data_IF_421599401744
#
_entry.id   IF_421599401744
#
_cell.length_a   1.000
_cell.length_b   1.000
_cell.length_c   1.000
_cell.angle_alpha   90.00
_cell.angle_beta   90.00
_cell.angle_gamma   90.00
#
_symmetry.space_group_name_H-M   'P 1'
#
loop_
_entity.id
_entity.type
_entity.pdbx_description
1 polymer ?
#
# COMPACT_ATOMS: atom_id res chain seq x y z
N UNK A 1 -20.54 -6.94 48.01
CA UNK A 1 -19.50 -6.02 47.28
C UNK A 1 -18.23 -7.20 47.09
N UNK A 2 -17.64 -8.12 47.82
CA UNK A 2 -16.50 -8.43 47.04
C UNK A 2 -16.96 -9.41 45.41
N UNK A 3 -18.08 -10.20 45.94
CA UNK A 3 -18.59 -11.03 44.52
C UNK A 3 -18.60 -9.93 43.21
N UNK A 4 -19.41 -8.45 43.61
CA UNK A 4 -19.45 -7.89 42.86
C UNK A 4 -18.34 -6.98 42.23
N UNK A 5 -17.25 -6.73 43.13
CA UNK A 5 -15.53 -6.60 42.38
C UNK A 5 -14.83 -7.38 41.55
N UNK A 6 -15.32 -8.77 42.39
CA UNK A 6 -14.49 -9.92 41.43
C UNK A 6 -15.08 -10.19 39.74
N UNK A 7 -16.52 -9.90 39.49
CA UNK A 7 -17.13 -10.12 38.54
C UNK A 7 -16.94 -8.43 37.32
N UNK A 8 -17.17 -7.23 38.55
CA UNK A 8 -16.01 -6.68 38.10
C UNK A 8 -14.69 -6.00 36.85
N UNK A 9 -13.89 -7.10 38.14
CA UNK A 9 -12.44 -7.30 37.69
C UNK A 9 -12.27 -8.19 36.09
N UNK A 10 -12.99 -9.37 36.26
CA UNK A 10 -13.17 -10.20 35.14
C UNK A 10 -13.58 -10.05 34.16
N UNK A 11 -14.56 -9.03 34.01
CA UNK A 11 -15.54 -8.20 32.94
C UNK A 11 -14.18 -7.32 32.31
N UNK A 12 -13.95 -6.65 33.07
CA UNK A 12 -12.72 -5.79 32.96
C UNK A 12 -11.86 -6.29 31.78
N UNK A 13 -11.23 -7.41 32.28
CA UNK A 13 -10.09 -8.24 31.97
C UNK A 13 -10.63 -9.14 30.88
N UNK A 14 -11.75 -9.27 30.36
CA UNK A 14 -12.38 -9.99 29.34
C UNK A 14 -12.20 -8.78 27.63
N UNK A 15 -12.81 -7.44 28.71
CA UNK A 15 -13.25 -6.24 27.53
C UNK A 15 -11.63 -5.91 27.18
N UNK A 16 -10.72 -6.04 28.15
CA UNK A 16 -9.29 -5.31 27.72
C UNK A 16 -8.57 -6.67 26.49
N UNK A 17 -8.88 -8.16 26.86
CA UNK A 17 -8.56 -9.18 26.24
C UNK A 17 -9.10 -8.89 24.98
N UNK A 18 -10.33 -8.67 25.05
CA UNK A 18 -11.11 -8.41 23.17
C UNK A 18 -10.54 -7.56 22.36
N UNK A 19 -10.21 -6.45 23.18
CA UNK A 19 -9.37 -5.24 22.92
C UNK A 19 -8.46 -5.46 21.94
N UNK A 20 -6.82 -6.51 22.76
CA UNK A 20 -6.06 -6.49 22.49
C UNK A 20 -5.67 -7.82 21.40
N UNK A 21 -7.03 -8.55 21.07
CA UNK A 21 -6.99 -9.20 20.37
C UNK A 21 -7.38 -8.90 18.87
N UNK A 22 -8.53 -7.84 19.07
CA UNK A 22 -9.25 -6.96 18.13
C UNK A 22 -7.96 -6.30 17.18
N UNK A 23 -7.16 -5.70 18.26
CA UNK A 23 -6.06 -5.11 17.72
C UNK A 23 -4.60 -5.86 16.91
N UNK A 24 -4.66 -7.32 17.24
CA UNK A 24 -3.52 -8.12 16.90
C UNK A 24 -3.93 -8.65 15.81
N UNK A 25 -5.52 -8.69 15.78
CA UNK A 25 -5.90 -8.88 14.39
C UNK A 25 -6.17 -7.73 13.04
N UNK A 26 -5.57 -6.95 14.00
CA UNK A 26 -5.79 -5.30 12.80
C UNK A 26 -4.56 -5.17 12.20
N UNK A 27 -3.41 -6.11 12.64
CA UNK A 27 -1.92 -5.77 12.37
C UNK A 27 -1.74 -6.12 11.08
N UNK A 28 -1.73 -5.45 9.89
CA UNK A 28 -0.73 -5.86 8.55
C UNK A 28 -0.15 -6.75 8.61
N UNK A 29 0.30 -8.30 8.35
CA UNK A 29 1.35 -9.51 8.79
C UNK A 29 2.12 -9.03 7.59
N UNK A 30 1.81 -8.23 6.48
CA UNK A 30 2.73 -7.96 5.31
C UNK A 30 3.48 -6.54 5.55
N UNK A 31 4.84 -6.51 5.17
CA UNK A 31 5.57 -5.57 4.78
C UNK A 31 5.05 -5.42 3.33
N UNK A 32 4.95 -3.90 3.69
CA UNK A 32 4.45 -3.01 2.35
C UNK A 32 5.61 -2.39 2.05
N UNK A 33 6.29 -2.07 0.65
CA UNK A 33 6.87 -0.81 0.00
C UNK A 33 6.20 0.01 -0.94
N UNK A 34 6.40 1.22 -1.01
CA UNK A 34 6.32 1.79 -2.04
C UNK A 34 7.38 2.52 -2.74
N UNK A 35 7.95 2.13 -4.49
CA UNK A 35 9.04 2.74 -5.02
C UNK A 35 8.30 3.47 -5.81
N UNK A 36 9.15 4.64 -6.24
CA UNK A 36 8.89 5.58 -7.09
C UNK A 36 10.16 4.96 -8.18
N UNK A 37 9.59 5.08 -9.42
CA UNK A 37 10.33 4.85 -10.64
C UNK A 37 10.14 6.39 -11.76
N UNK A 38 11.11 6.74 -11.89
CA UNK A 38 10.91 8.27 -12.73
C UNK A 38 12.02 7.69 -13.97
N UNK A 39 11.11 8.33 -15.27
CA UNK A 39 11.96 8.20 -16.39
C UNK A 39 12.93 10.18 -16.50
N UNK A 40 13.82 9.52 -16.97
CA UNK A 40 14.56 11.19 -17.18
C UNK A 40 15.24 11.37 -18.94
N UNK A 41 14.58 11.71 -19.41
CA UNK A 41 14.64 11.92 -21.02
C UNK A 41 15.74 12.42 -21.26
N UNK A 42 16.89 13.04 -22.68
CA UNK A 42 17.92 13.40 -22.88
C UNK A 42 17.87 15.16 -22.61
N UNK A 43 18.47 15.09 -21.81
CA UNK A 43 18.83 16.90 -22.12
C UNK A 43 18.07 17.46 -21.39
N UNK A 44 16.93 17.22 -20.33
CA UNK A 44 15.88 17.18 -18.82
C UNK A 44 16.65 17.61 -17.19
N UNK A 45 16.70 18.58 -17.09
CA UNK A 45 17.16 18.80 -15.89
C UNK A 45 16.79 19.79 -15.19
N UNK A 46 15.02 19.79 -15.46
CA UNK A 46 14.35 20.70 -14.64
C UNK A 46 12.86 19.68 -14.58
N UNK A 47 12.55 19.54 -12.87
CA UNK A 47 11.31 18.99 -12.77
C UNK A 47 10.18 18.77 -13.20
N UNK A 48 9.83 19.86 -13.78
CA UNK A 48 8.49 20.30 -14.83
C UNK A 48 8.53 19.29 -16.12
N UNK A 49 9.73 19.23 -16.13
CA UNK A 49 9.93 18.46 -17.79
C UNK A 49 10.10 17.03 -17.35
N UNK A 50 10.79 16.31 -16.54
CA UNK A 50 10.55 15.23 -15.62
C UNK A 50 9.03 14.56 -15.68
N UNK A 51 8.66 15.66 -14.88
CA UNK A 51 7.12 14.83 -14.60
C UNK A 51 6.33 15.07 -15.45
N UNK A 52 6.23 15.43 -16.41
CA UNK A 52 5.07 16.01 -17.86
C UNK A 52 5.41 14.81 -18.92
N UNK A 53 6.36 13.95 -18.50
CA UNK A 53 6.85 13.09 -19.52
C UNK A 53 5.56 12.07 -19.64
N UNK A 54 5.03 11.33 -21.03
CA UNK A 54 3.87 10.75 -20.86
C UNK A 54 4.20 9.07 -21.14
N UNK A 55 5.35 8.91 -21.70
CA UNK A 55 5.91 7.15 -22.06
C UNK A 55 7.97 7.87 -21.52
N UNK A 56 8.33 6.54 -21.61
CA UNK A 56 9.98 6.41 -21.54
C UNK A 56 10.50 6.34 -22.81
N UNK A 57 11.39 5.58 -22.54
CA UNK A 57 11.97 4.44 -23.87
C UNK A 57 11.74 3.49 -24.19
N UNK A 58 11.72 2.99 -25.20
CA UNK A 58 11.29 1.09 -25.05
C UNK A 58 12.47 0.69 -24.37
N UNK A 59 13.74 0.37 -23.99
CA UNK A 59 14.60 -0.03 -22.62
C UNK A 59 14.22 0.41 -21.37
N UNK A 60 13.35 1.49 -20.99
CA UNK A 60 12.71 1.89 -20.09
C UNK A 60 11.27 1.45 -19.63
N UNK A 61 10.85 0.94 -20.30
CA UNK A 61 9.50 0.38 -20.86
C UNK A 61 9.62 -0.97 -20.40
N UNK A 62 10.04 -2.02 -21.27
CA UNK A 62 11.35 -3.21 -20.93
C UNK A 62 11.55 -3.57 -19.79
N UNK A 63 12.34 -2.50 -19.38
CA UNK A 63 13.01 -1.95 -17.82
C UNK A 63 11.49 -2.68 -16.59
N UNK A 64 10.23 -1.58 -16.99
CA UNK A 64 9.53 -2.00 -16.28
C UNK A 64 8.52 -3.42 -16.31
N UNK A 65 8.95 -3.62 -17.14
CA UNK A 65 7.76 -4.97 -17.31
C UNK A 65 8.60 -6.37 -16.70
N UNK A 66 9.74 -5.97 -16.61
CA UNK A 66 10.53 -7.04 -15.39
C UNK A 66 10.60 -6.63 -14.20
N UNK A 67 10.01 -5.17 -13.18
CA UNK A 67 9.56 -4.75 -11.87
C UNK A 67 8.58 -5.66 -11.51
N UNK A 68 7.76 -6.18 -12.01
CA UNK A 68 6.20 -7.20 -12.11
C UNK A 68 5.48 -6.87 -12.58
N UNK A 69 4.16 -7.15 -12.45
CA UNK A 69 2.68 -7.16 -12.63
C UNK A 69 2.49 -5.99 -13.35
N UNK A 70 1.65 -5.98 -14.71
CA UNK A 70 0.66 -4.65 -14.28
C UNK A 70 -0.63 -5.07 -14.24
N UNK A 71 -1.12 -4.29 -12.93
CA UNK A 71 -2.08 -4.34 -12.65
C UNK A 71 -3.09 -2.41 -12.94
N UNK A 72 -4.39 -2.93 -13.16
CA UNK A 72 -5.61 -2.43 -13.36
C UNK A 72 -5.60 -1.33 -12.21
N UNK A 73 -5.66 -0.36 -11.47
CA UNK A 73 -5.78 0.54 -10.33
C UNK A 73 -7.53 0.79 -9.61
N UNK A 74 -8.35 0.11 -10.87
CA UNK A 74 -9.50 0.56 -10.90
C UNK A 74 -9.88 -1.63 -9.93
N UNK A 75 -9.16 -2.22 -10.54
CA UNK A 75 -9.86 -3.38 -9.85
C UNK A 75 -8.53 -4.05 -8.85
N UNK A 76 -7.41 -3.55 -8.76
CA UNK A 76 -6.38 -3.82 -7.74
C UNK A 76 -6.60 -4.26 -6.05
N UNK A 77 -6.87 -5.52 -5.94
CA UNK A 77 -6.92 -5.66 -4.33
C UNK A 77 -6.10 -5.38 -3.05
N UNK A 78 -4.94 -5.54 -3.42
CA UNK A 78 -3.63 -5.49 -2.81
C UNK A 78 -3.18 -4.10 -2.29
N UNK A 79 -2.55 -3.89 -1.71
CA UNK A 79 -1.44 -2.33 -1.16
C UNK A 79 -1.47 -1.69 -2.71
N UNK A 80 -2.05 -0.47 -2.55
CA UNK A 80 -1.52 0.92 -3.65
C UNK A 80 -0.85 1.91 -3.44
N UNK A 81 0.04 1.78 -2.54
CA UNK A 81 0.86 2.73 -2.25
C UNK A 81 0.56 4.23 -2.25
N UNK A 82 -1.22 4.59 -1.82
CA UNK A 82 -1.52 5.74 -2.32
C UNK A 82 -1.68 6.22 -3.21
N UNK A 83 -1.64 4.90 -4.13
CA UNK A 83 -2.55 5.19 -5.77
C UNK A 83 -4.09 5.52 -5.57
N UNK A 84 -4.81 6.42 -6.41
CA UNK A 84 -6.14 6.67 -6.43
C UNK A 84 -6.84 5.66 -7.48
N UNK A 85 -7.52 4.74 -7.21
CA UNK A 85 -8.45 3.91 -7.96
C UNK A 85 -9.18 4.47 -9.50
N UNK A 86 -8.49 4.59 -10.30
CA UNK A 86 -9.00 5.18 -11.40
C UNK A 86 -9.36 4.28 -12.54
N UNK A 87 -10.69 4.43 -13.58
CA UNK A 87 -10.85 3.17 -14.51
C UNK A 87 -9.22 3.63 -15.56
N UNK A 88 -8.91 2.89 -16.44
CA UNK A 88 -7.62 2.54 -17.53
C UNK A 88 -6.19 3.02 -16.74
N UNK A 89 -6.39 3.31 -15.59
CA UNK A 89 -4.84 3.62 -14.78
C UNK A 89 -4.20 2.77 -14.48
N UNK A 90 -3.04 2.57 -15.23
CA UNK A 90 -2.25 1.17 -14.64
C UNK A 90 -1.14 1.54 -13.59
N UNK A 91 -0.49 0.62 -12.74
CA UNK A 91 0.53 0.72 -12.06
C UNK A 91 1.23 -0.58 -12.28
N UNK A 92 2.72 -1.20 -11.81
CA UNK A 92 3.56 -1.98 -11.48
C UNK A 92 3.51 -2.55 -10.13
N UNK A 93 2.88 -3.78 -9.98
CA UNK A 93 2.73 -4.55 -8.44
C UNK A 93 3.77 -6.27 -8.58
N UNK A 94 4.45 -6.12 -6.97
CA UNK A 94 5.01 -7.03 -7.19
C UNK A 94 4.37 -7.82 -5.69
N UNK A 95 4.03 -9.16 -5.37
CA UNK A 95 3.68 -9.38 -4.20
C UNK A 95 4.19 -11.08 -3.73
#
# INVERSE_FOLDING_TARGET
RQNIDLLNTTKHNCDQLLRELKNLDSLNCRETHKIAVIYVGYGQEDKPSIFSNTHGSPPYEEFLTHLGWQVELSKHTGFRGGLHPLPNTYSIYYA
#
